data_IF_051589168021
#
_entry.id   IF_051589168021
#
_cell.length_a   1.000
_cell.length_b   1.000
_cell.length_c   1.000
_cell.angle_alpha   90.00
_cell.angle_beta   90.00
_cell.angle_gamma   90.00
#
_symmetry.space_group_name_H-M   'P 1'
#
loop_
_entity.id
_entity.type
_entity.pdbx_description
1 polymer ?
#
# COMPACT_ATOMS: atom_id res chain seq x y z
N UNK A 1 14.02 -9.51 34.17
CA UNK A 1 13.69 -8.23 33.69
C UNK A 1 12.66 -8.21 32.75
N UNK A 2 12.12 -8.47 32.03
CA UNK A 2 11.03 -8.34 31.14
C UNK A 2 9.62 -8.08 32.19
N UNK A 3 9.57 -9.07 32.73
CA UNK A 3 8.03 -8.57 33.71
C UNK A 3 7.88 -7.41 34.16
N UNK A 4 9.49 -7.31 35.37
CA UNK A 4 9.24 -6.23 36.39
C UNK A 4 9.89 -4.96 36.35
N UNK A 5 10.96 -4.73 35.28
CA UNK A 5 12.24 -3.98 34.76
C UNK A 5 12.54 -4.21 33.47
N UNK A 6 11.20 -4.27 32.49
CA UNK A 6 11.94 -4.02 31.06
C UNK A 6 12.76 -3.18 30.60
N UNK A 7 12.72 -1.62 31.07
CA UNK A 7 13.42 -0.73 30.99
C UNK A 7 15.12 -1.14 30.60
N UNK A 8 15.59 -1.48 31.85
CA UNK A 8 17.11 -2.12 32.01
C UNK A 8 17.21 -2.82 30.68
N UNK A 9 16.52 -3.43 29.69
CA UNK A 9 16.46 -4.60 28.81
C UNK A 9 16.98 -3.34 27.53
N UNK A 10 16.65 -1.99 27.73
CA UNK A 10 16.95 -0.78 26.63
C UNK A 10 18.43 -0.08 26.76
N UNK A 11 19.10 -0.39 28.09
CA UNK A 11 20.43 -0.46 27.98
C UNK A 11 21.34 -1.21 27.50
N UNK A 12 20.90 -2.75 26.99
CA UNK A 12 22.07 -3.43 26.41
C UNK A 12 22.12 -2.83 24.62
N UNK A 13 23.41 -3.17 24.17
CA UNK A 13 23.20 -3.16 22.84
C UNK A 13 23.38 -4.55 22.54
N UNK A 14 22.86 -4.26 20.49
CA UNK A 14 22.89 -5.70 20.04
C UNK A 14 23.98 -6.77 20.49
N UNK A 15 25.13 -6.25 20.55
CA UNK A 15 26.37 -6.88 20.77
C UNK A 15 25.87 -7.94 21.96
N UNK A 16 25.70 -6.63 23.28
CA UNK A 16 25.88 -8.32 24.73
C UNK A 16 24.25 -8.19 24.22
N UNK A 17 23.52 -8.55 24.07
CA UNK A 17 22.24 -9.45 23.74
C UNK A 17 22.70 -10.62 22.96
N UNK A 18 23.52 -10.33 21.75
CA UNK A 18 23.97 -11.40 21.33
C UNK A 18 24.75 -12.03 22.24
N UNK A 19 25.63 -11.47 23.07
CA UNK A 19 27.00 -12.26 23.95
C UNK A 19 26.03 -13.22 24.80
N UNK A 20 24.82 -12.85 25.02
CA UNK A 20 24.33 -13.05 26.32
C UNK A 20 23.11 -14.45 25.97
N UNK A 21 22.23 -14.09 24.65
CA UNK A 21 21.64 -15.01 24.22
C UNK A 21 21.78 -15.93 22.85
N UNK A 22 22.74 -15.35 22.26
CA UNK A 22 22.96 -16.00 21.05
C UNK A 22 22.71 -14.86 19.58
N UNK A 23 23.38 -14.81 18.48
CA UNK A 23 23.06 -13.77 17.40
C UNK A 23 21.96 -13.39 17.70
N UNK A 24 21.31 -14.60 16.84
CA UNK A 24 19.60 -14.90 16.81
C UNK A 24 18.89 -14.81 17.80
N UNK A 25 19.36 -14.99 19.23
CA UNK A 25 18.59 -14.96 20.23
C UNK A 25 18.45 -13.35 20.80
N UNK A 26 19.34 -12.52 19.90
CA UNK A 26 18.89 -11.11 20.46
C UNK A 26 17.75 -10.57 19.66
N UNK A 27 17.07 -11.53 18.99
CA UNK A 27 15.57 -10.99 18.14
C UNK A 27 14.45 -10.85 19.55
N UNK A 28 14.82 -11.36 20.70
CA UNK A 28 14.13 -10.75 22.29
C UNK A 28 13.86 -9.17 22.44
N UNK A 29 14.58 -8.39 21.42
CA UNK A 29 13.77 -6.79 21.14
C UNK A 29 12.11 -7.28 20.75
N UNK A 30 11.81 -7.68 19.75
CA UNK A 30 10.34 -8.20 19.79
C UNK A 30 9.47 -8.46 20.68
N UNK A 31 9.99 -8.91 22.04
CA UNK A 31 9.49 -9.32 23.28
C UNK A 31 9.26 -8.17 24.25
N UNK A 32 10.23 -6.75 23.45
CA UNK A 32 10.62 -5.48 24.12
C UNK A 32 9.14 -4.94 24.11
N UNK A 33 9.50 -4.78 22.19
CA UNK A 33 8.28 -4.29 21.57
C UNK A 33 6.33 -4.36 22.17
N UNK A 34 6.44 -5.78 22.48
CA UNK A 34 5.26 -6.11 23.26
C UNK A 34 5.04 -5.75 24.46
N UNK A 35 6.23 -5.69 25.37
CA UNK A 35 6.37 -5.32 26.90
C UNK A 35 6.03 -4.16 26.81
N UNK A 36 6.58 -3.02 25.97
CA UNK A 36 6.02 -1.84 26.14
C UNK A 36 5.01 -0.94 25.56
N UNK A 37 3.90 -2.00 24.90
CA UNK A 37 2.71 -1.94 25.01
C UNK A 37 1.77 -2.20 25.88
N UNK A 38 2.28 -2.82 26.98
CA UNK A 38 1.39 -3.37 28.09
C UNK A 38 1.16 -2.07 28.86
N UNK A 39 0.26 -2.19 29.92
CA UNK A 39 0.76 -1.00 31.64
C UNK A 39 2.09 -1.15 31.89
N UNK A 40 2.63 -0.43 32.97
CA UNK A 40 3.75 -0.25 33.33
C UNK A 40 4.21 -1.49 34.30
N UNK A 41 3.15 -1.68 34.96
CA UNK A 41 2.59 -3.42 35.87
C UNK A 41 2.00 -4.16 35.18
N UNK A 42 2.22 -5.21 34.62
CA UNK A 42 1.45 -6.79 34.72
C UNK A 42 2.46 -7.86 35.59
N UNK A 43 1.02 -8.85 35.77
CA UNK A 43 1.23 -9.75 36.24
C UNK A 43 1.73 -11.09 35.34
N UNK A 44 2.71 -11.59 35.70
CA UNK A 44 2.77 -13.09 34.94
C UNK A 44 1.96 -14.45 35.11
N UNK A 45 0.94 -14.04 34.49
CA UNK A 45 -0.06 -15.84 34.99
C UNK A 45 0.20 -17.07 34.54
N UNK A 46 1.46 -17.03 33.48
CA UNK A 46 2.11 -18.17 33.42
C UNK A 46 3.65 -17.97 32.71
N UNK A 47 4.26 -18.80 33.15
CA UNK A 47 5.44 -19.03 31.90
C UNK A 47 6.01 -20.36 32.02
N UNK A 48 6.16 -20.62 30.64
CA UNK A 48 7.08 -22.33 30.87
C UNK A 48 8.83 -21.62 30.01
N UNK A 49 9.43 -22.80 30.19
CA UNK A 49 10.53 -22.41 29.50
C UNK A 49 10.59 -24.19 29.00
N UNK A 50 11.81 -24.77 28.00
CA UNK A 50 11.99 -25.76 27.63
C UNK A 50 12.91 -25.96 26.67
N UNK A 51 13.92 -26.81 26.53
CA UNK A 51 15.19 -26.55 25.71
C UNK A 51 15.28 -27.81 25.23
N UNK A 52 14.88 -28.47 24.03
CA UNK A 52 14.81 -29.82 23.71
C UNK A 52 16.00 -30.10 22.94
N UNK A 53 16.41 -28.60 22.36
CA UNK A 53 17.49 -28.95 21.23
C UNK A 53 17.92 -27.12 21.16
N UNK A 54 18.49 -27.15 20.07
CA UNK A 54 19.05 -25.48 20.01
C UNK A 54 18.62 -24.24 20.51
N UNK A 55 17.10 -23.92 20.12
CA UNK A 55 16.52 -23.11 20.72
C UNK A 55 15.79 -22.91 21.67
N UNK A 56 16.14 -22.48 23.05
CA UNK A 56 15.30 -22.21 24.22
C UNK A 56 13.50 -22.27 23.62
N UNK A 57 12.70 -22.88 23.66
CA UNK A 57 11.21 -22.44 23.89
C UNK A 57 10.58 -21.67 25.09
N UNK A 58 10.08 -20.97 25.00
CA UNK A 58 9.80 -20.04 25.90
C UNK A 58 7.87 -19.62 25.40
N UNK A 59 7.62 -19.26 26.87
CA UNK A 59 6.21 -18.56 26.74
C UNK A 59 5.73 -17.75 27.87
N UNK A 60 5.34 -16.72 27.48
CA UNK A 60 4.31 -15.94 28.84
C UNK A 60 3.70 -15.21 28.80
N UNK A 61 2.70 -15.60 29.64
CA UNK A 61 1.32 -14.91 29.62
C UNK A 61 1.21 -13.84 30.47
N UNK A 62 0.85 -11.99 30.18
CA UNK A 62 1.01 -11.66 31.09
C UNK A 62 -0.57 -10.90 31.35
N UNK A 63 -1.02 -10.61 32.43
CA UNK A 63 -2.55 -9.78 32.39
C UNK A 63 -2.41 -8.27 33.05
N UNK A 64 -3.08 -7.84 32.22
CA UNK A 64 -2.78 -6.54 32.68
C UNK A 64 -4.07 -5.80 34.00
N UNK A 65 -3.46 -5.69 34.91
CA UNK A 65 -4.29 -5.05 35.93
C UNK A 65 -3.97 -3.89 36.80
N UNK A 66 -4.07 -2.84 35.67
CA UNK A 66 -3.92 -1.45 35.63
C UNK A 66 -5.01 -0.12 35.60
N UNK A 67 -4.77 0.75 36.56
CA UNK A 67 -5.46 1.91 36.02
C UNK A 67 -4.69 2.89 35.47
N UNK A 68 -3.72 3.18 35.17
CA UNK A 68 -3.45 3.86 34.16
C UNK A 68 -3.67 4.56 33.11
N UNK A 69 -3.34 5.67 33.66
CA UNK A 69 -4.05 6.95 32.05
C UNK A 69 -3.70 7.00 30.88
N UNK A 70 -3.74 7.58 30.20
CA UNK A 70 -2.68 7.95 29.29
C UNK A 70 -2.44 9.61 29.61
N UNK A 71 -0.91 10.29 29.26
CA UNK A 71 -0.45 11.28 29.87
C UNK A 71 -1.30 12.27 28.48
N UNK A 72 -2.14 11.84 27.26
CA UNK A 72 -3.05 12.34 26.08
C UNK A 72 -4.20 11.54 26.28
N UNK A 73 -5.59 12.20 25.86
CA UNK A 73 -6.92 12.14 26.30
C UNK A 73 -6.65 11.72 24.68
N UNK A 74 -7.94 10.28 24.26
CA UNK A 74 -8.05 9.78 22.84
C UNK A 74 -8.37 10.70 21.76
N UNK A 75 -8.94 11.43 22.44
CA UNK A 75 -9.68 12.38 21.59
C UNK A 75 -8.62 13.35 21.11
N UNK A 76 -7.57 13.94 21.97
CA UNK A 76 -6.71 15.01 21.57
C UNK A 76 -5.36 14.09 20.98
N UNK A 77 -5.35 12.84 21.34
CA UNK A 77 -4.44 11.78 20.21
C UNK A 77 -4.98 11.45 18.58
N UNK A 78 -5.97 11.07 18.97
CA UNK A 78 -6.92 11.11 17.59
C UNK A 78 -6.87 12.79 16.63
N UNK A 79 -6.63 13.73 17.16
CA UNK A 79 -6.56 14.49 16.73
C UNK A 79 -5.07 14.89 15.99
N UNK A 80 -4.83 14.64 16.61
CA UNK A 80 -3.35 14.64 16.49
C UNK A 80 -2.40 13.30 15.58
N UNK A 81 -2.50 12.84 15.48
CA UNK A 81 -2.70 11.11 14.39
C UNK A 81 -3.25 11.83 13.62
N UNK A 82 -4.15 12.46 13.08
CA UNK A 82 -4.75 12.80 11.82
C UNK A 82 -4.84 14.12 11.27
N UNK A 83 -3.85 14.82 12.23
CA UNK A 83 -2.97 16.12 11.64
C UNK A 83 -2.88 16.73 10.29
N UNK A 84 -1.85 15.71 9.60
CA UNK A 84 -1.50 16.05 8.43
C UNK A 84 -2.23 15.89 7.34
N UNK A 85 -3.68 14.62 7.51
CA UNK A 85 -4.41 14.79 6.41
C UNK A 85 -6.08 15.30 6.59
N UNK A 86 -6.35 16.29 8.01
CA UNK A 86 -7.45 16.97 7.66
C UNK A 86 -7.58 18.02 7.50
N UNK A 87 -8.83 18.10 7.04
CA UNK A 87 -9.26 19.13 5.85
C UNK A 87 -8.55 18.35 4.07
N UNK A 88 -8.25 17.50 4.14
CA UNK A 88 -7.86 17.12 2.83
C UNK A 88 -9.43 16.60 2.01
N UNK A 89 -9.66 16.11 2.49
CA UNK A 89 -11.52 15.87 1.94
C UNK A 89 -12.29 16.95 1.49
N UNK A 90 -11.82 18.32 1.18
CA UNK A 90 -12.12 19.43 1.06
C UNK A 90 -12.13 19.97 -0.40
N UNK A 91 -11.00 18.87 -0.68
CA UNK A 91 -10.07 19.04 -2.19
C UNK A 91 -10.91 18.27 -3.29
N UNK A 92 -11.47 19.32 -3.69
CA UNK A 92 -12.23 18.48 -5.13
C UNK A 92 -11.26 18.13 -6.01
N UNK A 93 -11.73 16.70 -6.74
CA UNK A 93 -11.40 16.02 -7.50
C UNK A 93 -10.03 15.33 -6.91
N UNK A 94 -10.08 15.09 -5.81
CA UNK A 94 -8.46 15.03 -4.91
C UNK A 94 -9.08 13.69 -4.42
N UNK A 95 -7.75 12.69 -4.74
CA UNK A 95 -8.40 11.17 -3.82
C UNK A 95 -7.20 11.09 -3.31
N UNK A 96 -6.76 10.84 -2.32
CA UNK A 96 -5.33 10.81 -1.58
C UNK A 96 -5.43 9.13 -1.50
N UNK A 97 -4.08 8.60 -1.50
CA UNK A 97 -4.34 7.23 -1.59
C UNK A 97 -3.90 6.59 -0.49
N UNK A 98 -4.48 6.62 0.55
CA UNK A 98 -4.86 5.86 2.13
C UNK A 98 -4.64 4.34 2.10
N UNK A 99 -4.13 4.13 3.64
CA UNK A 99 -4.16 2.53 3.44
C UNK A 99 -5.57 2.01 2.97
N UNK A 100 -6.34 2.42 3.48
CA UNK A 100 -7.98 1.98 3.41
C UNK A 100 -8.05 1.81 1.95
N UNK A 101 -7.81 2.55 1.65
CA UNK A 101 -7.88 2.61 -0.46
C UNK A 101 -6.94 1.72 -0.95
N UNK A 102 -5.56 1.93 -0.65
CA UNK A 102 -4.55 0.49 -1.06
C UNK A 102 -4.99 -0.94 -0.92
N UNK A 103 -5.52 -0.84 0.34
CA UNK A 103 -6.08 -2.54 0.76
C UNK A 103 -7.33 -2.44 0.08
N UNK A 104 -8.33 -1.38 -0.06
CA UNK A 104 -9.38 -1.88 -1.03
C UNK A 104 -8.83 -2.30 -2.82
N UNK A 105 -8.33 -1.68 -2.83
CA UNK A 105 -7.71 -1.29 -4.43
C UNK A 105 -6.44 -2.51 -4.75
N UNK A 106 -5.99 -3.36 -3.93
CA UNK A 106 -4.59 -3.60 -3.71
C UNK A 106 -5.18 -4.76 -5.30
N UNK A 107 -5.66 -6.19 -5.31
CA UNK A 107 -5.81 -6.61 -6.36
C UNK A 107 -6.10 -5.96 -7.76
N UNK A 108 -6.76 -5.07 -7.83
CA UNK A 108 -6.14 -4.42 -9.48
C UNK A 108 -4.90 -4.00 -9.26
N UNK A 109 -4.01 -2.71 -8.19
CA UNK A 109 -3.16 -2.43 -8.48
C UNK A 109 -1.82 -3.42 -8.77
N UNK A 110 -1.93 -4.62 -8.08
CA UNK A 110 -0.94 -5.34 -8.02
C UNK A 110 -1.07 -6.27 -9.52
N UNK A 111 -2.43 -6.13 -9.98
CA UNK A 111 -2.67 -6.72 -11.23
C UNK A 111 -1.65 -5.84 -12.74
N UNK A 112 -1.73 -4.87 -11.94
CA UNK A 112 -2.13 -4.05 -12.94
C UNK A 112 -0.36 -3.62 -13.12
N UNK A 113 0.25 -3.41 -11.62
CA UNK A 113 1.36 -3.64 -11.41
C UNK A 113 2.18 -4.69 -12.15
N UNK A 114 2.01 -6.02 -12.92
CA UNK A 114 2.50 -7.24 -12.77
C UNK A 114 2.91 -6.91 -14.39
N UNK A 115 2.15 -5.81 -14.84
CA UNK A 115 2.21 -5.58 -16.47
C UNK A 115 3.65 -5.10 -16.42
N UNK A 116 4.64 -5.45 -15.69
CA UNK A 116 5.78 -4.96 -15.99
C UNK A 116 6.57 -5.70 -16.55
N UNK A 117 6.03 -6.83 -15.99
CA UNK A 117 6.77 -8.34 -17.02
C UNK A 117 6.17 -8.44 -18.51
N UNK A 118 7.65 -8.67 -18.97
CA UNK A 118 7.03 -8.32 -20.34
C UNK A 118 6.11 -9.72 -20.63
N UNK A 119 6.38 -10.97 -20.28
CA UNK A 119 5.26 -12.22 -20.60
C UNK A 119 4.08 -12.07 -20.38
N UNK A 120 3.55 -11.49 -18.71
CA UNK A 120 2.48 -11.25 -18.35
C UNK A 120 1.55 -9.91 -19.07
N UNK A 121 2.53 -8.69 -19.46
CA UNK A 121 1.81 -7.70 -20.47
C UNK A 121 1.43 -8.60 -21.36
N UNK A 122 2.43 -9.34 -22.57
CA UNK A 122 1.91 -9.99 -23.99
C UNK A 122 0.48 -10.78 -23.52
N UNK A 123 0.34 -11.44 -22.48
CA UNK A 123 -0.71 -12.30 -21.87
C UNK A 123 -1.71 -11.48 -22.05
N UNK A 124 -1.69 -10.46 -21.27
CA UNK A 124 -2.90 -9.69 -21.40
C UNK A 124 -3.04 -8.57 -22.50
N UNK A 125 -2.23 -8.43 -23.57
CA UNK A 125 -2.54 -7.76 -24.76
C UNK A 125 -3.07 -9.01 -25.75
N UNK A 126 -2.77 -10.27 -25.79
CA UNK A 126 -3.37 -11.39 -26.33
C UNK A 126 -4.84 -11.64 -25.94
N UNK A 127 -4.73 -11.95 -24.73
CA UNK A 127 -6.44 -12.35 -24.46
C UNK A 127 -6.41 -11.65 -22.70
N UNK A 128 -7.16 -10.37 -22.35
CA UNK A 128 -7.62 -9.84 -21.92
C UNK A 128 -8.38 -10.69 -20.64
N UNK A 129 -9.64 -11.50 -20.88
CA UNK A 129 -10.67 -11.96 -19.89
C UNK A 129 -9.73 -13.48 -19.50
N UNK A 130 -8.69 -13.84 -19.64
CA UNK A 130 -8.27 -15.12 -19.92
C UNK A 130 -7.09 -14.33 -18.85
N UNK A 131 -6.46 -13.29 -18.57
CA UNK A 131 -5.99 -12.29 -17.89
C UNK A 131 -6.06 -11.56 -16.36
N UNK A 132 -7.50 -11.52 -16.90
CA UNK A 132 -8.04 -10.79 -15.77
C UNK A 132 -8.95 -12.23 -15.12
N UNK A 133 -8.90 -13.05 -14.78
CA UNK A 133 -9.41 -15.07 -14.24
C UNK A 133 -7.96 -15.13 -13.96
N UNK A 134 -6.69 -15.14 -14.69
CA UNK A 134 -5.70 -15.22 -13.89
C UNK A 134 -5.17 -14.18 -13.07
N UNK A 135 -5.68 -13.09 -12.73
CA UNK A 135 -5.55 -11.99 -12.11
C UNK A 135 -6.35 -12.56 -10.58
N UNK A 136 -6.94 -13.15 -10.71
CA UNK A 136 -8.58 -13.16 -9.76
C UNK A 136 -9.30 -11.94 -9.56
N UNK A 137 -9.21 -10.83 -10.52
CA UNK A 137 -10.17 -9.60 -10.87
C UNK A 137 -11.34 -9.95 -10.37
N UNK A 138 -12.18 -8.91 -9.43
CA UNK A 138 -13.53 -9.05 -9.75
C UNK A 138 -14.37 -8.57 -10.71
N UNK A 139 -15.56 -9.16 -10.93
CA UNK A 139 -16.68 -8.33 -12.02
C UNK A 139 -16.15 -6.77 -12.43
N UNK A 140 -16.19 -6.10 -11.20
CA UNK A 140 -16.09 -4.49 -11.42
C UNK A 140 -14.92 -3.98 -11.80
N UNK A 141 -13.74 -4.90 -11.42
CA UNK A 141 -11.99 -4.68 -11.35
C UNK A 141 -11.96 -5.14 -12.69
N UNK A 142 -12.46 -5.79 -13.27
CA UNK A 142 -12.83 -6.40 -15.01
C UNK A 142 -13.37 -4.98 -15.74
N UNK A 143 -14.82 -4.82 -15.43
CA UNK A 143 -15.37 -3.86 -16.04
C UNK A 143 -14.51 -2.09 -16.20
N UNK A 144 -13.83 -1.88 -15.21
CA UNK A 144 -13.09 -0.92 -15.01
C UNK A 144 -11.81 -0.81 -16.17
N UNK A 145 -11.30 -2.03 -16.13
CA UNK A 145 -10.18 -2.32 -17.22
C UNK A 145 -10.53 -2.41 -18.47
N UNK A 146 -11.44 -2.99 -18.69
CA UNK A 146 -12.44 -3.17 -20.09
C UNK A 146 -12.75 -1.85 -20.59
N UNK A 147 -13.49 -1.21 -19.94
CA UNK A 147 -13.86 0.21 -20.76
C UNK A 147 -12.89 1.12 -20.85
N UNK A 148 -11.89 0.97 -19.83
CA UNK A 148 -10.33 1.87 -19.94
C UNK A 148 -11.08 3.25 -18.90
N UNK A 149 -11.84 3.16 -17.59
CA UNK A 149 -12.91 4.34 -17.61
C UNK A 149 -11.67 4.71 -16.16
N UNK A 150 -10.98 5.50 -17.00
CA UNK A 150 -9.61 5.97 -15.98
C UNK A 150 -10.01 7.32 -15.06
N UNK A 151 -11.11 7.55 -15.14
CA UNK A 151 -11.89 8.17 -13.92
C UNK A 151 -12.34 7.69 -12.53
N UNK A 152 -13.17 6.91 -13.31
CA UNK A 152 -14.03 5.03 -12.65
C UNK A 152 -12.38 4.56 -11.58
N UNK A 153 -11.30 4.22 -12.14
CA UNK A 153 -10.17 3.71 -11.71
C UNK A 153 -9.90 4.35 -10.36
N UNK A 154 -9.38 5.59 -11.09
CA UNK A 154 -9.09 6.49 -9.86
C UNK A 154 -9.99 6.70 -8.14
N UNK A 155 -11.52 6.71 -8.74
CA UNK A 155 -12.85 6.94 -7.80
C UNK A 155 -12.63 5.50 -6.70
N UNK A 156 -12.23 3.99 -7.50
CA UNK A 156 -12.59 2.85 -7.00
C UNK A 156 -11.29 2.84 -6.09
N UNK A 157 -9.86 3.23 -6.34
CA UNK A 157 -8.71 3.04 -5.90
C UNK A 157 -7.41 2.90 -6.02
N UNK A 158 -7.70 2.69 -7.82
CA UNK A 158 -6.30 2.56 -8.57
C UNK A 158 -5.15 3.80 -8.55
N UNK A 159 -4.30 3.16 -8.14
CA UNK A 159 -3.05 4.55 -7.93
C UNK A 159 -2.91 5.62 -9.32
N UNK A 160 -2.83 6.05 -9.78
CA UNK A 160 -2.54 6.88 -11.42
C UNK A 160 -1.05 6.69 -11.67
N UNK A 161 -0.10 5.87 -10.82
CA UNK A 161 1.15 5.57 -11.27
C UNK A 161 0.93 4.01 -12.02
N UNK A 162 0.15 3.44 -11.46
CA UNK A 162 -0.46 1.82 -12.24
C UNK A 162 -1.68 2.40 -13.07
N UNK A 163 -2.29 3.40 -13.29
CA UNK A 163 -2.98 3.86 -14.95
C UNK A 163 -1.72 4.39 -15.58
N UNK A 164 -0.68 4.88 -15.17
CA UNK A 164 0.31 5.24 -16.26
C UNK A 164 0.92 4.06 -16.63
N UNK A 165 0.82 3.13 -16.16
CA UNK A 165 1.61 1.78 -16.69
C UNK A 165 0.98 0.91 -17.66
N UNK A 166 -0.44 0.81 -17.28
CA UNK A 166 -1.76 0.84 -17.69
C UNK A 166 -1.77 1.49 -18.90
N UNK A 167 -1.75 2.64 -19.27
CA UNK A 167 -1.79 3.53 -20.49
C UNK A 167 -0.49 3.37 -21.29
N UNK A 168 0.81 3.06 -20.85
CA UNK A 168 1.74 2.51 -21.91
C UNK A 168 1.57 1.32 -22.52
N UNK A 169 1.21 0.19 -21.49
CA UNK A 169 0.77 -0.97 -21.91
C UNK A 169 -0.35 -0.94 -23.41
N UNK A 170 -1.44 -0.43 -23.66
CA UNK A 170 -2.36 -0.06 -24.31
C UNK A 170 -2.45 0.33 -25.28
N UNK A 171 -0.96 1.92 -25.23
CA UNK A 171 -0.58 2.44 -26.63
C UNK A 171 -1.77 3.63 -26.06
N UNK A 172 -1.24 3.94 -24.91
CA UNK A 172 -2.25 5.61 -24.43
C UNK A 172 -1.25 6.16 -23.65
N UNK A 173 -1.15 7.75 -24.06
CA UNK A 173 -0.11 8.11 -23.63
C UNK A 173 -1.02 9.22 -22.54
N UNK A 174 0.14 9.68 -21.24
CA UNK A 174 -0.86 10.54 -20.14
C UNK A 174 -1.48 11.46 -20.28
N UNK A 175 -1.45 12.27 -21.64
CA UNK A 175 -2.30 13.02 -21.77
C UNK A 175 -3.57 13.26 -22.06
N UNK A 176 -3.94 11.45 -22.59
CA UNK A 176 -4.99 11.12 -22.68
C UNK A 176 -5.81 10.71 -21.68
N UNK A 177 -4.96 9.66 -20.96
CA UNK A 177 -5.78 10.01 -19.27
C UNK A 177 -5.97 10.72 -18.39
N UNK A 178 -5.09 12.11 -18.68
CA UNK A 178 -5.27 13.46 -18.18
C UNK A 178 -6.73 13.98 -18.57
N UNK A 179 -6.55 14.04 -20.11
CA UNK A 179 -8.13 14.72 -20.60
C UNK A 179 -9.42 14.44 -20.10
N UNK A 180 -9.14 12.46 -20.26
CA UNK A 180 -10.25 11.69 -19.78
C UNK A 180 -10.64 12.04 -18.72
N UNK A 181 -9.84 12.15 -17.70
CA UNK A 181 -10.18 12.04 -16.25
C UNK A 181 -10.62 13.92 -16.05
N UNK A 182 -10.38 14.56 -16.50
CA UNK A 182 -10.55 16.29 -16.56
C UNK A 182 -12.28 16.13 -17.47
N UNK A 183 -12.73 14.96 -18.44
CA UNK A 183 -13.69 15.25 -19.32
C UNK A 183 -13.39 15.65 -20.71
N UNK A 184 -12.80 15.99 -21.09
CA UNK A 184 -12.20 16.82 -21.81
C UNK A 184 -11.76 15.94 -23.08
N UNK A 185 -11.90 17.11 -24.43
CA UNK A 185 -11.22 16.11 -25.35
C UNK A 185 -9.85 16.10 -25.26
N UNK A 186 -8.94 15.28 -25.97
CA UNK A 186 -6.90 15.64 -25.79
C UNK A 186 -6.83 16.78 -26.68
N UNK A 187 -7.48 17.48 -27.44
CA UNK A 187 -7.53 18.79 -28.23
C UNK A 187 -7.58 20.43 -26.97
N UNK A 188 -9.24 19.98 -26.45
CA UNK A 188 -9.20 20.80 -25.51
C UNK A 188 -8.34 21.21 -24.38
N UNK A 189 -8.01 19.96 -23.79
CA UNK A 189 -6.88 19.71 -22.78
C UNK A 189 -5.43 20.13 -23.39
N UNK A 190 -5.42 19.94 -24.18
CA UNK A 190 -3.49 20.03 -24.61
C UNK A 190 -3.93 22.18 -24.86
N UNK A 191 -4.83 22.62 -25.14
CA UNK A 191 -5.20 23.93 -25.05
C UNK A 191 -4.85 24.59 -23.46
N UNK A 192 -4.83 23.61 -22.21
CA UNK A 192 -4.56 24.51 -21.07
C UNK A 192 -3.51 23.91 -20.97
N UNK A 193 -2.51 23.85 -21.56
CA UNK A 193 -0.79 23.52 -21.70
C UNK A 193 0.20 24.27 -22.11
N UNK A 194 0.80 25.10 -21.54
CA UNK A 194 2.16 26.10 -22.21
C UNK A 194 2.92 25.29 -23.41
N UNK A 195 2.87 23.60 -23.53
CA UNK A 195 3.49 23.30 -24.82
C UNK A 195 3.06 22.10 -24.77
N UNK A 196 2.37 21.88 -26.36
CA UNK A 196 1.89 20.60 -26.59
C UNK A 196 2.59 19.38 -26.86
N UNK A 197 3.06 18.41 -25.94
CA UNK A 197 3.64 17.21 -26.13
C UNK A 197 3.07 15.93 -25.40
N UNK A 198 2.98 15.44 -26.20
CA UNK A 198 2.63 13.98 -26.27
C UNK A 198 3.69 13.47 -25.57
N UNK A 199 3.38 12.41 -24.10
CA UNK A 199 4.94 11.72 -23.65
C UNK A 199 4.02 10.22 -22.98
N UNK A 200 4.67 8.93 -22.89
CA UNK A 200 4.31 8.07 -21.96
C UNK A 200 5.91 7.46 -21.46
N UNK A 201 5.51 6.62 -20.73
CA UNK A 201 6.70 6.21 -20.01
C UNK A 201 7.16 4.40 -20.80
N UNK A 202 6.45 4.14 -21.43
CA UNK A 202 6.48 2.97 -22.65
C UNK A 202 7.80 3.16 -23.30
N UNK A 203 8.48 2.13 -23.09
CA UNK A 203 10.35 1.68 -23.13
C UNK A 203 10.26 1.48 -24.84
N UNK A 204 11.22 1.69 -25.36
CA UNK A 204 11.63 1.52 -26.97
C UNK A 204 11.09 0.51 -28.09
N UNK A 205 10.28 -0.71 -27.44
CA UNK A 205 9.71 -1.04 -27.88
C UNK A 205 8.17 -1.13 -28.29
N UNK A 206 7.79 0.26 -27.58
CA UNK A 206 6.25 0.97 -27.96
C UNK A 206 5.86 1.61 -29.41
N UNK A 207 5.15 0.37 -30.39
CA UNK A 207 4.68 1.20 -31.46
C UNK A 207 3.50 2.34 -30.84
N UNK A 208 2.76 2.17 -32.11
CA UNK A 208 1.77 3.87 -32.19
C UNK A 208 0.62 3.50 -31.41
N UNK A 209 0.64 5.07 -31.03
CA UNK A 209 0.09 5.50 -29.66
C UNK A 209 -1.44 5.74 -30.04
N UNK A 210 -2.52 5.09 -30.14
CA UNK A 210 -3.22 5.65 -31.10
C UNK A 210 -5.01 5.08 -30.79
N UNK A 211 -5.31 5.14 -29.17
CA UNK A 211 -6.54 4.61 -28.60
C UNK A 211 -7.19 5.20 -28.90
N UNK A 212 -7.57 6.68 -29.34
CA UNK A 212 -9.07 7.56 -29.16
C UNK A 212 -9.68 8.21 -30.12
N UNK A 213 -9.66 7.04 -31.39
CA UNK A 213 -9.98 7.25 -32.50
C UNK A 213 -11.63 6.95 -32.55
N UNK A 214 -11.61 5.84 -32.02
CA UNK A 214 -13.51 5.44 -31.41
C UNK A 214 -14.02 6.05 -30.66
N UNK A 215 -14.00 6.94 -29.68
CA UNK A 215 -14.78 7.54 -28.70
C UNK A 215 -15.41 8.78 -29.52
N UNK A 216 -14.96 9.41 -30.35
CA UNK A 216 -15.56 10.76 -30.91
C UNK A 216 -17.06 10.25 -31.84
N UNK A 217 -17.39 9.14 -31.49
CA UNK A 217 -18.66 8.74 -32.74
C UNK A 217 -19.78 8.19 -31.94
N UNK A 218 -20.03 8.60 -31.26
CA UNK A 218 -21.95 8.52 -30.38
C UNK A 218 -21.75 10.12 -28.99
#
# INVERSE_FOLDING_TARGET
LLEKNPEKITDYTIAQLAELGGMEGAEVVMWLMMRGALSEKVEMVHQTYYLPSMCPIASLIFEERSNEQPAESDADYLKRINHEMAGTENLEGTYPFTIERAVKAFRINNFIHDLIDPAKRKAFIDDQEAAFEAGELSEEERDLLRRRDWRAMIHYGVSFFMLEKLGAVVGTTNLHVYAAMKGMSLEDFQKTRNAQVLYSVAGKEAGKTDWDKDQQKK
#
